data_IF_737751909528
#
_entry.id   IF_737751909528
#
_cell.length_a   1.000
_cell.length_b   1.000
_cell.length_c   1.000
_cell.angle_alpha   90.00
_cell.angle_beta   90.00
_cell.angle_gamma   90.00
#
_symmetry.space_group_name_H-M   'P 1'
#
loop_
_entity.id
_entity.type
_entity.pdbx_description
1 polymer ?
#
# COMPACT_ATOMS: atom_id res chain seq x y z
N UNK A 1 -11.15 -2.00 26.51
CA UNK A 1 -11.84 -3.05 25.62
C UNK A 1 -11.69 -3.10 24.14
N UNK A 2 -11.03 -1.82 23.79
CA UNK A 2 -10.22 -1.40 22.40
C UNK A 2 -8.93 -1.81 22.27
N UNK A 3 -7.87 -1.99 22.93
CA UNK A 3 -6.66 -2.62 22.48
C UNK A 3 -6.65 -4.18 22.78
N UNK A 4 -7.43 -5.01 22.71
CA UNK A 4 -7.85 -6.49 22.31
C UNK A 4 -7.81 -6.73 21.05
N UNK A 5 -8.59 -6.13 20.36
CA UNK A 5 -8.84 -6.57 18.57
C UNK A 5 -7.47 -5.82 17.48
N UNK A 6 -6.53 -4.95 18.42
CA UNK A 6 -5.29 -4.66 17.46
C UNK A 6 -4.82 -6.04 17.38
N UNK A 7 -4.20 -6.06 18.55
CA UNK A 7 -3.55 -7.78 18.79
C UNK A 7 -3.86 -8.67 17.89
N UNK A 8 -5.71 -9.06 17.82
CA UNK A 8 -5.94 -9.96 17.28
C UNK A 8 -5.72 -9.80 15.53
N UNK A 9 -6.04 -8.66 15.21
CA UNK A 9 -5.81 -8.51 13.59
C UNK A 9 -4.36 -8.35 13.14
N UNK A 10 -3.67 -8.40 13.99
CA UNK A 10 -2.01 -8.56 13.90
C UNK A 10 -2.01 -9.46 14.13
N UNK A 11 -2.10 -9.72 14.62
CA UNK A 11 -2.12 -11.73 14.59
C UNK A 11 -2.68 -12.71 13.54
N UNK A 12 -3.58 -11.97 12.82
CA UNK A 12 -4.65 -12.93 11.82
C UNK A 12 -4.06 -12.09 10.41
N UNK A 13 -3.14 -10.98 10.13
CA UNK A 13 -2.56 -10.39 9.32
C UNK A 13 -1.10 -11.56 9.26
N UNK A 14 -0.13 -11.13 10.28
CA UNK A 14 1.21 -12.12 10.62
C UNK A 14 0.65 -14.01 9.99
N UNK A 15 -0.74 -14.69 10.43
CA UNK A 15 -0.52 -15.98 9.86
C UNK A 15 -0.92 -16.03 8.46
N UNK A 16 -1.49 -14.63 7.78
CA UNK A 16 -1.95 -14.96 6.01
C UNK A 16 -1.13 -14.60 5.96
N UNK A 17 0.08 -13.84 6.39
CA UNK A 17 1.42 -13.38 5.61
C UNK A 17 1.98 -14.75 5.32
N UNK A 18 1.83 -15.35 6.17
CA UNK A 18 3.08 -16.66 6.51
C UNK A 18 2.09 -17.94 5.27
N UNK A 19 0.88 -17.62 5.21
CA UNK A 19 0.18 -18.41 4.52
C UNK A 19 0.54 -18.45 2.87
N UNK A 20 0.46 -17.00 2.76
CA UNK A 20 0.57 -16.74 1.02
C UNK A 20 2.46 -17.11 0.61
N UNK A 21 2.99 -16.18 1.86
CA UNK A 21 4.43 -16.70 1.42
C UNK A 21 4.89 -18.21 1.36
N UNK A 22 4.14 -19.47 2.16
CA UNK A 22 4.46 -20.93 1.95
C UNK A 22 3.44 -20.87 0.54
N UNK A 23 2.47 -20.25 0.00
CA UNK A 23 1.99 -20.94 -0.96
C UNK A 23 2.93 -20.06 -2.30
N UNK A 24 3.44 -19.39 -2.18
CA UNK A 24 4.56 -19.01 -3.13
C UNK A 24 6.18 -19.66 -3.24
N UNK A 25 6.14 -20.40 -1.92
CA UNK A 25 7.51 -21.29 -1.82
C UNK A 25 8.67 -20.33 -1.48
N UNK A 26 8.37 -19.25 -1.01
CA UNK A 26 8.90 -18.11 -0.33
C UNK A 26 8.90 -18.37 1.10
N UNK A 27 9.72 -18.47 2.16
CA UNK A 27 10.29 -18.35 3.63
C UNK A 27 10.27 -16.78 3.98
N UNK A 28 9.59 -16.60 4.88
CA UNK A 28 9.77 -15.46 5.39
C UNK A 28 11.68 -14.75 5.73
N UNK A 29 12.49 -15.87 6.09
CA UNK A 29 13.67 -15.94 5.81
C UNK A 29 14.07 -15.42 4.78
N UNK A 30 13.83 -16.07 3.83
CA UNK A 30 14.21 -15.67 2.58
C UNK A 30 13.97 -14.04 2.05
N UNK A 31 12.82 -14.15 2.29
CA UNK A 31 12.26 -12.50 2.29
C UNK A 31 12.93 -11.73 3.53
N UNK A 32 13.20 -11.59 4.62
CA UNK A 32 14.11 -10.64 5.16
C UNK A 32 15.35 -10.75 4.74
N UNK A 33 16.50 -11.85 4.35
CA UNK A 33 17.13 -12.05 3.65
C UNK A 33 17.45 -11.20 2.15
N UNK A 34 16.24 -11.49 1.46
CA UNK A 34 16.48 -10.18 0.36
C UNK A 34 16.16 -9.02 0.64
N UNK A 35 15.44 -8.41 1.90
CA UNK A 35 15.64 -7.34 2.31
C UNK A 35 17.05 -6.85 2.69
N UNK A 36 17.65 -7.73 3.95
CA UNK A 36 19.29 -7.26 4.19
C UNK A 36 19.92 -7.20 2.94
N UNK A 37 19.85 -8.25 2.17
CA UNK A 37 20.84 -7.79 0.75
C UNK A 37 20.86 -6.70 -0.13
N UNK A 38 19.74 -6.07 -0.10
CA UNK A 38 18.95 -4.56 -0.28
C UNK A 38 19.78 -3.43 0.34
N UNK A 39 20.31 -4.08 1.53
CA UNK A 39 20.79 -2.44 2.41
C UNK A 39 22.58 -2.83 2.64
N UNK A 40 23.15 -3.47 1.48
CA UNK A 40 24.45 -3.56 1.11
C UNK A 40 24.78 -3.16 0.18
N UNK A 41 25.10 -1.84 -0.56
CA UNK A 41 25.82 -1.40 -1.31
C UNK A 41 25.15 -1.47 -2.85
N UNK A 42 23.53 -1.89 -3.66
CA UNK A 42 22.85 -1.51 -3.76
C UNK A 42 21.97 -0.07 -4.29
N UNK A 43 22.54 0.46 -5.28
CA UNK A 43 21.56 1.25 -5.85
C UNK A 43 19.82 1.47 -5.73
N UNK A 44 19.22 1.60 -4.63
CA UNK A 44 17.38 1.08 -4.08
C UNK A 44 17.00 1.72 -5.84
N UNK A 45 16.86 0.51 -6.56
CA UNK A 45 16.28 0.95 -8.33
C UNK A 45 14.81 1.01 -7.64
N UNK A 46 14.19 1.96 -8.66
CA UNK A 46 12.99 1.99 -8.13
C UNK A 46 12.01 1.22 -9.57
N UNK A 47 11.11 1.00 -9.50
CA UNK A 47 10.81 0.04 -10.56
C UNK A 47 9.08 0.46 -10.57
N UNK A 48 8.38 -0.05 -11.44
CA UNK A 48 6.81 -0.22 -11.75
C UNK A 48 6.80 -1.19 -12.08
N UNK A 49 5.21 -1.99 -11.43
CA UNK A 49 4.52 -2.78 -11.77
C UNK A 49 2.66 -2.52 -11.34
N UNK A 50 2.52 -3.44 -12.83
CA UNK A 50 0.61 -2.65 -13.09
C UNK A 50 0.28 -3.83 -11.87
N UNK A 51 -1.10 -2.93 -10.88
CA UNK A 51 -2.00 -4.01 -10.37
C UNK A 51 -3.43 -3.81 -10.89
N UNK A 52 -4.09 -5.22 -10.78
CA UNK A 52 -5.01 -5.18 -11.28
C UNK A 52 -5.13 -5.50 -12.47
N UNK A 53 -6.69 -5.39 -13.42
CA UNK A 53 -6.93 -5.73 -14.70
C UNK A 53 -6.89 -3.72 -14.71
N UNK A 54 -6.71 -3.60 -16.57
CA UNK A 54 -7.65 -2.46 -16.99
C UNK A 54 -8.79 -2.57 -16.76
N UNK A 55 -9.46 -1.13 -16.23
CA UNK A 55 -10.33 -0.49 -15.76
C UNK A 55 -10.92 0.60 -16.50
N UNK A 56 -12.05 0.63 -17.23
CA UNK A 56 -13.36 1.87 -17.61
C UNK A 56 -13.14 2.96 -16.57
N UNK A 57 -13.99 2.34 -15.43
CA UNK A 57 -14.38 3.07 -14.22
C UNK A 57 -13.52 2.76 -13.11
N UNK A 58 -12.89 4.03 -12.56
CA UNK A 58 -12.44 3.83 -11.35
C UNK A 58 -12.43 3.01 -9.92
N UNK A 59 -12.58 1.98 -9.46
CA UNK A 59 -13.52 1.86 -8.04
C UNK A 59 -12.25 2.48 -7.22
N UNK A 60 -13.06 3.93 -6.18
CA UNK A 60 -12.41 4.34 -5.55
C UNK A 60 -11.95 3.70 -4.53
N UNK A 61 -12.93 3.33 -3.59
CA UNK A 61 -11.79 2.00 -2.55
C UNK A 61 -10.94 1.69 -3.13
N UNK A 62 -10.39 0.72 -3.99
CA UNK A 62 -9.10 -0.10 -4.38
C UNK A 62 -8.56 1.24 -4.65
N UNK A 63 -8.34 2.12 -5.22
CA UNK A 63 -7.42 3.48 -5.58
C UNK A 63 -6.90 3.68 -4.08
N UNK A 64 -7.84 4.69 -2.92
CA UNK A 64 -7.67 4.41 -1.66
C UNK A 64 -6.44 3.47 -0.83
N UNK A 65 -7.28 2.44 -0.94
CA UNK A 65 -6.36 1.22 -0.17
C UNK A 65 -5.08 0.82 -1.10
N UNK A 66 -5.11 0.64 -2.31
CA UNK A 66 -3.65 0.89 -3.06
C UNK A 66 -2.74 2.24 -2.66
N UNK A 67 -3.28 3.19 -2.92
CA UNK A 67 -2.28 4.44 -2.55
C UNK A 67 -2.12 4.53 -1.17
N UNK A 68 -2.74 3.95 -0.13
CA UNK A 68 -2.32 4.28 1.61
C UNK A 68 -0.93 2.91 1.27
N UNK A 69 -1.70 2.16 0.84
CA UNK A 69 -0.18 0.53 1.68
C UNK A 69 1.16 1.16 0.33
N UNK A 70 0.78 1.65 -0.80
CA UNK A 70 2.19 2.01 -1.60
C UNK A 70 3.07 3.01 -0.91
N UNK A 71 1.96 4.12 -0.44
CA UNK A 71 2.89 5.30 0.44
C UNK A 71 3.16 4.59 1.72
N UNK A 72 2.50 4.21 2.66
CA UNK A 72 3.19 3.10 3.66
C UNK A 72 4.73 2.67 3.65
N UNK A 73 4.67 2.00 2.16
CA UNK A 73 6.01 1.59 2.14
C UNK A 73 7.25 2.25 0.69
N UNK A 74 6.50 3.55 1.07
CA UNK A 74 7.48 4.75 0.67
C UNK A 74 6.81 4.81 -1.21
N UNK A 75 6.19 3.81 -1.25
CA UNK A 75 5.91 3.69 -3.08
C UNK A 75 4.56 5.47 -3.71
N UNK A 76 4.35 4.80 -4.80
CA UNK A 76 3.46 5.99 -4.93
C UNK A 76 2.74 5.27 -6.34
N UNK A 77 1.08 5.79 -6.27
CA UNK A 77 0.44 5.22 -7.43
C UNK A 77 -0.13 5.96 -8.29
N UNK A 78 -0.06 5.68 -9.76
CA UNK A 78 -0.22 6.72 -10.73
C UNK A 78 -1.22 5.89 -11.87
N UNK A 79 -2.46 6.77 -12.45
CA UNK A 79 -3.04 6.19 -12.92
C UNK A 79 -2.66 6.85 -13.99
N UNK A 80 -2.48 5.34 -14.90
CA UNK A 80 -2.04 5.20 -16.59
C UNK A 80 -3.05 4.95 -17.68
N UNK A 81 -3.05 5.68 -18.90
CA UNK A 81 -3.81 5.43 -20.08
C UNK A 81 -3.29 4.85 -20.90
N UNK A 82 -1.98 4.06 -20.66
CA UNK A 82 -1.28 3.50 -21.65
C UNK A 82 -0.84 2.30 -21.30
N UNK A 83 -0.90 1.41 -22.27
CA UNK A 83 -0.09 -0.37 -21.76
C UNK A 83 1.36 0.21 -22.02
N UNK A 84 2.02 -1.57 -21.80
CA UNK A 84 3.41 -1.08 -21.41
C UNK A 84 4.10 -1.09 -23.06
N UNK A 85 3.66 -1.23 -23.61
CA UNK A 85 3.74 -1.01 -24.86
C UNK A 85 4.24 0.91 -25.45
N UNK A 86 3.21 1.64 -24.69
CA UNK A 86 3.06 3.02 -24.17
C UNK A 86 1.84 3.21 -24.98
N UNK A 87 0.88 2.27 -25.90
CA UNK A 87 -0.22 2.75 -26.72
C UNK A 87 -1.36 2.85 -25.80
N UNK A 88 -2.41 3.93 -26.06
CA UNK A 88 -3.71 4.35 -25.44
C UNK A 88 -4.52 3.06 -25.72
N UNK A 89 -4.79 2.89 -24.54
CA UNK A 89 -5.62 1.80 -23.87
C UNK A 89 -7.68 2.43 -24.22
N UNK A 90 -8.03 2.87 -25.27
CA UNK A 90 -8.70 3.34 -25.83
C UNK A 90 -10.08 3.13 -24.24
N UNK A 91 -9.86 4.23 -23.22
CA UNK A 91 -10.53 4.49 -22.42
C UNK A 91 -10.69 3.78 -21.41
N UNK A 92 -9.50 2.93 -21.15
CA UNK A 92 -9.23 2.10 -19.86
C UNK A 92 -8.13 2.74 -19.67
N UNK A 93 -7.97 2.61 -18.12
CA UNK A 93 -7.15 2.98 -16.66
C UNK A 93 -6.50 1.78 -16.27
N UNK A 94 -4.93 1.96 -15.88
CA UNK A 94 -4.69 0.93 -15.23
C UNK A 94 -3.87 1.82 -13.67
N UNK A 95 -3.75 0.85 -12.74
CA UNK A 95 -2.67 1.43 -11.44
C UNK A 95 -1.36 0.38 -12.08
N UNK A 96 -0.23 1.37 -12.04
CA UNK A 96 1.09 1.89 -12.16
C UNK A 96 1.39 1.91 -10.59
N UNK A 97 2.34 1.12 -10.10
CA UNK A 97 2.65 1.24 -8.66
C UNK A 97 4.51 1.76 -9.04
N UNK A 98 4.55 2.72 -8.31
CA UNK A 98 5.97 2.70 -8.37
C UNK A 98 6.40 2.43 -7.22
N UNK A 99 7.95 1.50 -6.73
CA UNK A 99 8.31 0.94 -5.84
C UNK A 99 9.75 0.86 -5.24
N UNK A 100 9.99 0.38 -4.96
CA UNK A 100 11.52 -0.35 -4.59
C UNK A 100 11.18 -2.07 -5.34
N UNK A 101 11.80 -2.71 -5.72
CA UNK A 101 11.83 -4.04 -5.93
C UNK A 101 11.38 -5.00 -4.95
N UNK A 102 12.12 -4.62 -3.70
CA UNK A 102 11.93 -4.90 -2.11
C UNK A 102 10.47 -5.12 -1.78
N UNK A 103 10.29 -4.11 -2.14
CA UNK A 103 8.41 -3.42 -1.66
C UNK A 103 7.14 -3.91 -2.25
N UNK A 104 7.68 -4.41 -3.69
CA UNK A 104 6.71 -4.43 -4.44
C UNK A 104 5.70 -5.78 -3.64
N UNK A 105 6.14 -7.19 -3.59
CA UNK A 105 5.25 -8.00 -2.91
C UNK A 105 4.65 -7.89 -1.68
N UNK A 106 5.26 -6.86 -0.90
CA UNK A 106 4.71 -6.08 0.28
C UNK A 106 2.98 -5.47 -0.11
N UNK A 107 3.37 -4.58 -1.03
CA UNK A 107 2.33 -3.65 -1.77
C UNK A 107 1.26 -4.96 -2.07
N UNK A 108 1.56 -5.65 -3.28
CA UNK A 108 0.59 -6.47 -3.37
C UNK A 108 0.04 -7.50 -2.31
N UNK A 109 0.59 -8.24 -1.45
CA UNK A 109 -0.54 -8.80 -1.13
C UNK A 109 -0.74 -8.17 0.11
N UNK A 110 -0.60 -7.01 0.98
CA UNK A 110 -1.27 -6.03 1.80
C UNK A 110 -2.52 -5.82 0.78
N UNK A 111 -2.18 -5.09 -0.64
CA UNK A 111 -3.25 -4.57 -0.86
C UNK A 111 -4.62 -5.76 -0.95
N UNK A 112 -4.31 -6.93 -1.96
CA UNK A 112 -5.12 -7.89 -2.12
C UNK A 112 -6.18 -8.60 -0.93
N UNK A 113 -5.39 -8.59 0.13
CA UNK A 113 -5.65 -8.50 1.35
C UNK A 113 -6.74 -7.84 2.10
N UNK A 114 -6.28 -6.59 1.94
CA UNK A 114 -7.48 -5.07 2.46
C UNK A 114 -8.53 -5.44 1.35
N UNK A 115 -8.41 -5.62 -0.04
CA UNK A 115 -9.44 -5.69 -1.05
C UNK A 115 -10.35 -7.25 -0.59
N UNK A 116 -9.93 -8.19 -0.09
CA UNK A 116 -10.78 -9.44 0.00
C UNK A 116 -11.24 -9.01 2.03
N UNK A 117 -10.95 -7.98 2.36
CA UNK A 117 -11.50 -7.87 3.70
C UNK A 117 -12.75 -6.81 3.57
N UNK A 118 -12.56 -6.16 2.63
CA UNK A 118 -13.34 -5.22 2.30
C UNK A 118 -14.59 -5.80 1.55
N UNK A 119 -14.18 -6.54 0.87
CA UNK A 119 -15.00 -7.79 0.53
C UNK A 119 -16.09 -8.39 1.53
N UNK A 120 -15.12 -9.05 2.45
CA UNK A 120 -16.22 -9.81 3.34
C UNK A 120 -17.23 -9.16 4.19
N UNK A 121 -16.15 -7.60 4.64
CA UNK A 121 -16.91 -6.87 5.50
C UNK A 121 -18.35 -6.39 4.69
N UNK A 122 -18.07 -6.28 3.36
CA UNK A 122 -19.51 -5.70 2.80
C UNK A 122 -20.45 -6.86 2.79
N UNK A 123 -20.02 -8.14 2.51
CA UNK A 123 -20.71 -9.35 2.33
C UNK A 123 -21.77 -9.41 4.25
N UNK A 124 -20.72 -9.48 5.32
CA UNK A 124 -21.30 -9.61 6.26
C UNK A 124 -22.71 -8.08 6.41
N UNK A 125 -22.59 -6.83 6.17
CA UNK A 125 -22.96 -5.92 6.43
C UNK A 125 -24.27 -6.32 5.48
N UNK A 126 -24.11 -6.87 4.30
CA UNK A 126 -25.62 -7.01 3.96
C UNK A 126 -26.53 -7.81 4.11
N UNK A 127 -25.73 -8.66 5.14
CA UNK A 127 -26.69 -9.85 6.06
C UNK A 127 -27.14 -9.48 7.29
N UNK A 128 -26.65 -8.10 8.01
CA UNK A 128 -26.82 -7.23 8.74
C UNK A 128 -28.42 -6.40 8.95
N UNK A 129 -28.27 -5.63 7.46
CA UNK A 129 -28.97 -4.77 6.97
C UNK A 129 -29.54 -4.97 5.81
N UNK A 130 -30.24 -6.14 5.59
CA UNK A 130 -30.73 -6.86 3.93
C UNK A 130 -31.67 -5.47 3.40
N UNK A 131 -32.52 -5.15 4.11
CA UNK A 131 -33.49 -3.78 3.75
C UNK A 131 -33.27 -2.54 3.39
N UNK A 132 -31.73 -2.07 4.31
CA UNK A 132 -31.36 -0.84 4.00
C UNK A 132 -30.46 -0.74 2.63
N UNK A 133 -29.88 -2.01 2.66
CA UNK A 133 -29.07 -2.53 0.98
C UNK A 133 -29.93 -2.74 -0.22
N UNK A 134 -31.15 -3.24 -0.27
CA UNK A 134 -31.45 -3.17 -0.93
C UNK A 134 -32.87 -2.04 -1.58
N UNK A 135 -32.66 -1.20 -0.29
CA UNK A 135 -33.74 0.31 -0.91
C UNK A 135 -32.22 1.04 -1.11
N UNK A 136 -31.30 1.54 -1.00
CA UNK A 136 -29.93 2.09 -1.67
C UNK A 136 -29.08 1.81 -2.77
N UNK A 137 -29.25 0.23 -2.73
CA UNK A 137 -28.48 -0.55 -4.26
C UNK A 137 -27.40 -0.11 -3.88
N UNK A 138 -26.98 0.20 -5.38
CA UNK A 138 -25.23 0.46 -5.89
C UNK A 138 -24.76 1.96 -5.37
N UNK A 139 -25.12 2.91 -4.97
CA UNK A 139 -24.99 4.31 -4.19
C UNK A 139 -24.40 3.61 -2.49
N UNK A 140 -25.21 2.91 -1.84
CA UNK A 140 -24.75 2.46 -0.70
C UNK A 140 -23.75 1.52 -0.37
N UNK A 141 -23.59 0.69 -1.31
CA UNK A 141 -22.25 0.01 -1.88
C UNK A 141 -21.40 0.65 -1.99
N UNK A 142 -20.87 1.84 -2.77
CA UNK A 142 -20.13 2.90 -3.32
C UNK A 142 -19.44 3.31 -2.04
N UNK A 143 -20.68 3.69 -1.30
CA UNK A 143 -20.30 4.80 0.18
C UNK A 143 -19.64 3.83 1.11
N UNK A 144 -20.16 2.61 1.25
CA UNK A 144 -19.89 1.67 2.53
C UNK A 144 -17.73 1.60 2.21
N UNK A 145 -18.29 1.37 0.76
CA UNK A 145 -16.69 0.75 0.60
C UNK A 145 -15.60 1.67 0.75
N UNK A 146 -16.31 3.16 0.04
CA UNK A 146 -15.62 4.27 0.15
C UNK A 146 -14.84 4.62 1.90
N UNK A 147 -15.93 4.40 2.73
CA UNK A 147 -15.69 4.48 3.86
C UNK A 147 -14.64 4.02 4.92
N UNK A 148 -15.12 2.73 4.74
CA UNK A 148 -13.78 1.70 4.50
C UNK A 148 -12.53 2.02 4.63
N UNK A 149 -12.60 2.31 3.19
CA UNK A 149 -11.35 2.46 2.69
C UNK A 149 -10.45 3.55 3.25
N UNK A 150 -11.64 4.51 4.12
CA UNK A 150 -10.57 5.84 4.30
C UNK A 150 -10.77 5.38 5.18
N UNK A 151 -11.24 4.81 6.44
CA UNK A 151 -10.29 4.63 7.61
C UNK A 151 -9.15 3.86 7.74
N UNK A 152 -9.30 2.91 6.42
CA UNK A 152 -7.98 2.06 6.31
C UNK A 152 -7.18 3.21 5.80
N UNK A 153 -7.25 4.15 5.59
CA UNK A 153 -6.16 4.89 4.78
C UNK A 153 -6.22 6.17 6.21
N UNK A 154 -6.47 6.22 7.11
CA UNK A 154 -6.21 7.14 8.30
C UNK A 154 -5.24 5.93 8.90
N UNK A 155 -5.89 5.11 9.14
CA UNK A 155 -4.86 4.25 10.18
C UNK A 155 -3.30 3.87 9.63
N UNK A 156 -3.30 3.69 8.23
CA UNK A 156 -1.75 3.85 7.54
C UNK A 156 -1.32 4.65 7.64
N UNK A 157 -2.01 6.41 7.57
CA UNK A 157 -1.17 7.45 8.09
C UNK A 157 -1.31 7.62 9.17
N UNK A 158 -1.71 7.11 9.98
CA UNK A 158 -1.46 7.11 11.63
C UNK A 158 -0.25 6.48 12.00
N UNK A 159 -0.33 5.40 11.44
CA UNK A 159 0.82 3.88 12.00
C UNK A 159 2.54 5.03 10.88
N UNK A 160 2.42 5.11 9.87
CA UNK A 160 3.39 6.14 9.41
C UNK A 160 4.09 7.42 10.35
N UNK A 161 3.24 8.21 10.76
CA UNK A 161 3.42 9.13 11.74
C UNK A 161 3.87 8.78 13.05
N UNK A 162 3.55 7.16 13.46
CA UNK A 162 4.38 6.98 14.56
C UNK A 162 5.99 6.05 14.41
N UNK A 163 5.78 5.53 13.34
CA UNK A 163 7.49 5.20 12.89
C UNK A 163 7.81 6.74 12.27
N UNK A 164 7.60 7.35 11.74
CA UNK A 164 8.59 8.90 11.61
C UNK A 164 8.98 9.44 12.95
N UNK A 165 7.36 9.69 13.94
CA UNK A 165 8.25 10.05 15.28
C UNK A 165 8.97 9.34 15.91
N UNK A 166 8.85 8.03 16.20
CA UNK A 166 9.69 7.02 16.76
C UNK A 166 11.32 7.19 16.34
N UNK A 167 11.62 7.52 15.07
CA UNK A 167 12.73 7.28 14.09
C UNK A 167 13.15 9.09 14.65
N UNK A 168 12.32 9.91 14.74
CA UNK A 168 13.10 11.63 14.98
C UNK A 168 13.15 11.40 16.91
N UNK A 169 12.47 10.72 17.71
CA UNK A 169 13.01 10.62 19.21
C UNK A 169 14.63 9.41 19.01
N UNK A 170 14.74 9.07 18.66
CA UNK A 170 15.80 8.12 18.31
C UNK A 170 16.89 9.12 17.81
N UNK A 171 16.56 9.84 17.25
CA UNK A 171 17.75 10.67 16.66
C UNK A 171 18.12 11.93 17.62
N UNK A 172 16.66 11.83 18.11
CA UNK A 172 17.50 13.52 19.19
C UNK A 172 17.92 12.49 21.01
N UNK A 173 17.23 11.85 21.20
CA UNK A 173 17.68 11.03 22.66
C UNK A 173 18.73 10.69 22.81
N UNK A 174 19.93 10.66 22.05
CA UNK A 174 20.78 8.92 21.92
C UNK A 174 22.02 10.13 21.51
N UNK A 175 22.68 10.31 23.18
CA UNK A 175 24.24 10.52 23.13
C UNK A 175 24.96 8.71 22.29
N UNK A 176 23.88 7.91 22.29
CA UNK A 176 24.02 6.40 21.83
C UNK A 176 23.19 6.50 21.27
N UNK A 177 23.98 6.38 19.70
CA UNK A 177 23.29 6.40 18.20
C UNK A 177 23.30 4.98 18.28
N UNK A 178 21.67 4.38 18.16
CA UNK A 178 21.70 2.92 17.51
C UNK A 178 22.21 2.98 16.35
N UNK A 179 22.91 2.42 15.77
CA UNK A 179 23.19 2.74 14.23
C UNK A 179 22.56 2.49 13.21
N UNK A 180 21.63 0.91 13.78
CA UNK A 180 20.69 0.02 13.24
C UNK A 180 19.39 0.57 12.74
N UNK A 181 19.15 2.10 13.88
CA UNK A 181 17.37 2.99 13.67
C UNK A 181 18.10 3.85 12.79
N UNK A 182 19.30 4.11 12.52
CA UNK A 182 19.63 5.44 12.04
C UNK A 182 19.84 4.97 10.51
N UNK A 183 20.62 3.48 10.01
CA UNK A 183 20.41 3.29 8.60
C UNK A 183 19.09 2.81 8.24
N UNK A 184 17.62 2.22 8.88
CA UNK A 184 16.54 2.61 8.59
C UNK A 184 15.99 3.76 8.14
N UNK A 185 16.02 4.41 8.55
CA UNK A 185 15.85 5.88 8.27
C UNK A 185 16.53 6.43 6.70
N UNK A 186 17.91 6.42 7.27
CA UNK A 186 18.34 6.84 5.91
C UNK A 186 17.96 5.79 4.68
N UNK A 187 17.72 4.78 5.19
CA UNK A 187 17.11 3.49 3.88
C UNK A 187 16.01 4.01 2.76
N UNK A 188 14.96 4.77 4.20
CA UNK A 188 13.76 5.11 4.00
C UNK A 188 13.76 6.53 3.26
N UNK A 189 14.81 7.15 3.49
CA UNK A 189 14.99 8.84 3.01
C UNK A 189 15.58 8.76 1.14
N UNK A 190 16.07 7.28 1.39
CA UNK A 190 17.33 7.27 0.08
C UNK A 190 15.85 6.48 -0.77
N UNK A 191 15.31 5.27 -0.77
CA UNK A 191 14.39 4.34 -1.68
C UNK A 191 13.59 6.28 -1.35
N UNK A 192 12.88 6.88 -0.96
CA UNK A 192 11.61 7.72 -1.35
C UNK A 192 12.26 8.74 -2.34
N UNK A 193 13.21 8.87 -2.01
CA UNK A 193 14.32 10.04 -3.28
C UNK A 193 14.64 9.07 -4.86
N UNK A 194 15.05 7.80 -4.59
CA UNK A 194 14.70 7.02 -5.88
C UNK A 194 13.43 7.07 -6.75
N UNK A 195 12.16 6.45 -5.56
CA UNK A 195 10.66 6.40 -6.49
C UNK A 195 10.55 8.23 -7.20
N UNK A 196 11.04 8.91 -6.59
CA UNK A 196 10.46 10.50 -6.63
C UNK A 196 11.39 10.35 -8.36
N UNK A 197 12.77 10.15 -8.30
CA UNK A 197 13.65 10.82 -9.67
C UNK A 197 13.09 9.58 -10.32
N UNK A 198 12.30 8.64 -10.51
CA UNK A 198 12.41 7.47 -11.28
C UNK A 198 10.61 7.99 -11.48
N UNK A 199 9.77 8.48 -10.85
CA UNK A 199 8.60 9.02 -10.97
C UNK A 199 8.42 9.96 -12.08
N UNK A 200 9.36 11.12 -11.65
CA UNK A 200 9.78 12.28 -12.56
C UNK A 200 10.39 12.03 -14.00
N UNK A 201 11.42 11.01 -14.01
CA UNK A 201 12.01 10.17 -15.54
C UNK A 201 10.96 9.59 -16.11
N UNK A 202 10.05 9.05 -15.74
CA UNK A 202 9.13 8.25 -16.12
C UNK A 202 7.82 8.93 -16.32
N UNK A 203 7.39 9.86 -15.80
CA UNK A 203 6.16 10.41 -15.94
C UNK A 203 6.31 12.21 -15.64
N UNK A 204 7.10 12.73 -16.93
CA UNK A 204 7.74 14.12 -16.98
C UNK A 204 6.43 15.28 -16.43
N UNK A 205 5.44 14.32 -17.39
CA UNK A 205 3.83 15.45 -17.90
C UNK A 205 2.32 15.21 -16.28
N UNK A 206 3.30 14.75 -15.45
CA UNK A 206 2.87 14.27 -14.01
C UNK A 206 1.50 15.86 -13.82
N UNK A 207 0.20 16.46 -13.77
CA UNK A 207 -0.24 17.23 -13.34
C UNK A 207 -0.55 16.54 -12.12
N UNK A 208 -0.30 16.97 -11.31
CA UNK A 208 -0.54 16.93 -9.63
C UNK A 208 -1.95 16.96 -9.68
N UNK A 209 -2.20 16.19 -9.90
CA UNK A 209 -4.00 15.96 -10.00
C UNK A 209 -4.22 16.47 -8.74
N UNK A 210 -5.90 17.31 -8.19
CA UNK A 210 -6.09 17.11 -7.33
C UNK A 210 -6.60 16.33 -6.12
N UNK A 211 -5.91 16.16 -4.93
CA UNK A 211 -6.55 15.00 -4.34
C UNK A 211 -7.89 15.25 -4.09
N UNK A 212 -8.66 14.03 -4.48
CA UNK A 212 -10.13 13.97 -3.84
C UNK A 212 -10.08 13.97 -2.34
N UNK A 213 -10.46 15.34 -2.17
CA UNK A 213 -10.78 15.53 -0.81
C UNK A 213 -12.04 14.92 -0.04
#
# INVERSE_FOLDING_TARGET
LTASSNVHEARLAEEKLEQQLQARGITRKQLEQQLDMSTVDEEIKATSFRYGQPYKRVDPAISIILSSVASFYNGRVINTVKDENGNYMDGYRQHDVLASQARKLEIQIYTDYLIQALNDDWVKHCKEDPFQVAMMGSSHRNSFRKAWARKVSERFSEMKREEENQGREIQTSSRTINQSALAVVKSNQTEKSAINKYCAEKYPRLSSGRGYT
#
